data_IF_891602348056
#
_entry.id   IF_891602348056
#
_cell.length_a   1.000
_cell.length_b   1.000
_cell.length_c   1.000
_cell.angle_alpha   90.00
_cell.angle_beta   90.00
_cell.angle_gamma   90.00
#
_symmetry.space_group_name_H-M   'P 1'
#
loop_
_entity.id
_entity.type
_entity.pdbx_description
1 polymer ?
#
# COMPACT_ATOMS: atom_id res chain seq x y z
N UNK A 1 37.00 -14.03 26.88
CA UNK A 1 36.42 -12.90 27.52
C UNK A 1 34.98 -12.88 27.03
N UNK A 2 34.11 -12.04 28.09
CA UNK A 2 32.88 -11.87 27.76
C UNK A 2 32.31 -11.12 26.73
N UNK A 3 31.23 -11.16 25.84
CA UNK A 3 30.72 -10.56 25.24
C UNK A 3 30.61 -9.01 25.28
N UNK A 4 31.11 -7.96 25.29
CA UNK A 4 31.12 -6.56 25.25
C UNK A 4 30.54 -5.45 24.26
N UNK A 5 30.07 -6.21 23.12
CA UNK A 5 29.77 -5.11 22.38
C UNK A 5 28.54 -5.51 21.88
N UNK A 6 27.46 -4.80 21.62
CA UNK A 6 26.28 -4.66 21.86
C UNK A 6 25.60 -5.10 20.41
N UNK A 7 25.24 -4.06 19.47
CA UNK A 7 25.23 -4.21 17.94
C UNK A 7 25.81 -6.02 17.29
N UNK A 8 24.45 -6.46 17.06
CA UNK A 8 24.53 -7.82 15.74
C UNK A 8 24.63 -7.32 15.00
N UNK A 9 24.31 -6.12 14.58
CA UNK A 9 24.23 -5.78 12.98
C UNK A 9 25.59 -5.08 12.96
N UNK A 10 26.16 -4.71 12.07
CA UNK A 10 27.12 -4.27 11.11
C UNK A 10 26.24 -3.53 9.90
N UNK A 11 26.92 -2.34 9.56
CA UNK A 11 26.36 -1.29 8.40
C UNK A 11 25.21 -0.53 9.06
N UNK A 12 24.33 -0.14 8.38
CA UNK A 12 24.04 -0.39 6.77
C UNK A 12 26.34 0.11 6.21
N UNK A 13 26.38 -0.46 5.66
CA UNK A 13 27.27 0.05 4.80
C UNK A 13 26.56 0.64 3.50
N UNK A 14 27.30 1.59 2.86
CA UNK A 14 27.02 2.04 1.31
C UNK A 14 28.26 1.94 0.19
N UNK A 15 27.40 1.04 -1.17
CA UNK A 15 28.56 0.78 -2.08
C UNK A 15 28.80 2.10 -3.10
N UNK A 16 29.89 2.22 -3.02
CA UNK A 16 30.79 2.98 -4.41
C UNK A 16 31.22 2.05 -5.32
N UNK A 17 30.57 1.05 -5.97
CA UNK A 17 30.80 -0.07 -7.03
C UNK A 17 32.48 -0.24 -7.41
N UNK A 18 33.29 0.15 -6.40
CA UNK A 18 34.63 -0.52 -5.86
C UNK A 18 34.78 -1.57 -4.77
N UNK A 19 34.37 -0.96 -3.20
CA UNK A 19 34.62 -1.47 -2.17
C UNK A 19 34.18 -3.04 -2.21
N UNK A 20 34.86 -3.79 -2.02
CA UNK A 20 34.33 -5.35 -1.92
C UNK A 20 34.48 -5.87 0.16
N UNK A 21 35.31 -5.43 0.59
CA UNK A 21 35.48 -5.69 1.59
C UNK A 21 34.95 -4.69 3.10
N UNK A 22 34.27 -5.57 3.71
CA UNK A 22 32.83 -4.49 4.59
C UNK A 22 33.60 -5.69 6.29
N UNK A 23 33.66 -4.57 7.11
CA UNK A 23 34.18 -5.58 8.66
C UNK A 23 32.98 -5.38 9.43
N UNK A 24 32.89 -6.32 10.50
CA UNK A 24 32.17 -6.95 11.32
C UNK A 24 32.96 -6.55 12.75
N UNK A 25 32.60 -6.06 13.93
CA UNK A 25 33.38 -6.19 14.93
C UNK A 25 32.78 -7.76 16.27
N UNK A 26 31.41 -7.97 15.69
CA UNK A 26 30.91 -8.64 16.98
C UNK A 26 31.58 -10.21 16.55
N UNK A 27 31.58 -11.22 17.83
CA UNK A 27 31.77 -12.43 17.89
C UNK A 27 31.18 -13.00 17.29
N UNK A 28 31.76 -14.27 16.54
CA UNK A 28 30.94 -15.28 16.32
C UNK A 28 31.60 -16.82 16.12
N UNK A 29 31.37 -17.66 15.72
CA UNK A 29 31.65 -19.39 16.75
C UNK A 29 31.83 -20.14 15.83
N UNK A 30 31.11 -19.80 14.02
CA UNK A 30 31.80 -20.42 12.64
C UNK A 30 31.14 -19.20 11.89
N UNK A 31 32.45 -19.40 10.84
CA UNK A 31 31.70 -18.37 9.51
C UNK A 31 30.18 -18.58 8.76
N UNK A 32 29.76 -19.54 9.12
CA UNK A 32 28.17 -19.89 8.89
C UNK A 32 26.96 -19.39 10.23
N UNK A 33 27.87 -18.29 10.65
CA UNK A 33 26.78 -17.70 11.96
C UNK A 33 26.61 -16.43 11.31
N UNK A 34 26.85 -16.03 10.20
CA UNK A 34 26.18 -14.83 9.29
C UNK A 34 25.71 -14.75 8.26
N UNK A 35 24.92 -13.49 8.16
CA UNK A 35 24.17 -13.33 7.28
C UNK A 35 24.68 -11.88 6.62
N UNK A 36 24.35 -11.39 5.61
CA UNK A 36 24.58 -10.23 4.65
C UNK A 36 23.06 -10.26 3.66
N UNK A 37 23.01 -8.47 3.75
CA UNK A 37 21.56 -8.32 2.93
C UNK A 37 21.78 -7.37 2.22
N UNK A 38 21.49 -6.72 1.33
CA UNK A 38 21.50 -5.55 0.65
C UNK A 38 20.65 -5.40 0.00
N UNK A 39 20.37 -3.41 0.39
CA UNK A 39 18.99 -2.88 -0.31
C UNK A 39 19.45 -2.05 -2.19
N UNK A 40 18.85 -2.01 -2.74
CA UNK A 40 18.77 -1.27 -3.60
C UNK A 40 18.30 -0.01 -3.69
N UNK A 41 18.10 1.08 -4.67
CA UNK A 41 17.90 2.11 -4.35
C UNK A 41 16.49 2.53 -4.26
N UNK A 42 15.50 1.71 -4.72
CA UNK A 42 14.20 1.56 -4.40
C UNK A 42 14.06 0.98 -3.23
N UNK A 43 15.05 1.09 -2.19
CA UNK A 43 14.35 0.03 -0.84
C UNK A 43 14.05 -1.05 -0.75
N UNK A 44 14.77 -1.73 -1.82
CA UNK A 44 14.29 -3.30 -2.06
C UNK A 44 15.43 -4.12 -1.43
N UNK A 45 15.31 -4.41 -0.46
CA UNK A 45 16.12 -5.79 0.44
C UNK A 45 16.15 -6.88 -0.08
N UNK A 46 17.28 -7.63 -0.17
CA UNK A 46 17.38 -9.08 -0.85
C UNK A 46 18.88 -9.65 0.26
N UNK A 47 18.91 -10.94 0.51
CA UNK A 47 19.83 -11.58 1.18
C UNK A 47 20.85 -11.86 0.52
N UNK A 48 22.61 -11.65 0.44
CA UNK A 48 23.09 -12.40 -0.27
C UNK A 48 23.66 -13.84 -0.28
N UNK A 49 24.03 -14.68 -1.47
CA UNK A 49 23.83 -15.93 -1.35
C UNK A 49 25.51 -16.19 -0.28
N UNK A 50 25.76 -17.65 0.72
CA UNK A 50 27.12 -17.62 0.44
C UNK A 50 28.40 -17.59 -0.84
N UNK A 51 27.99 -17.99 -1.52
CA UNK A 51 28.61 -17.80 -2.74
C UNK A 51 29.17 -16.82 -3.76
N UNK A 52 28.20 -15.44 -2.96
CA UNK A 52 28.49 -14.14 -3.57
C UNK A 52 28.89 -13.13 -2.49
N UNK A 53 29.80 -13.71 -1.46
CA UNK A 53 31.09 -13.54 -0.28
C UNK A 53 31.38 -14.40 0.06
N UNK A 54 32.95 -14.05 1.19
CA UNK A 54 33.18 -14.53 1.66
C UNK A 54 33.69 -14.17 2.67
N UNK A 55 33.50 -14.91 4.31
CA UNK A 55 33.94 -14.45 5.25
C UNK A 55 35.44 -14.81 5.97
N UNK A 56 35.84 -13.45 6.48
CA UNK A 56 36.82 -13.45 6.85
C UNK A 56 37.30 -13.35 8.46
N UNK A 57 37.80 -14.31 9.12
CA UNK A 57 37.35 -14.42 10.48
C UNK A 57 38.17 -15.19 11.17
N UNK A 58 39.37 -15.01 12.50
CA UNK A 58 39.61 -15.92 12.83
C UNK A 58 39.15 -16.40 13.69
N UNK A 59 38.38 -17.78 13.82
CA UNK A 59 37.17 -18.46 14.68
C UNK A 59 38.22 -18.79 16.32
N UNK A 60 39.58 -18.69 15.93
CA UNK A 60 40.38 -19.44 17.05
C UNK A 60 40.53 -18.33 18.11
N UNK A 61 41.02 -16.75 17.76
CA UNK A 61 40.87 -15.65 18.42
C UNK A 61 39.69 -15.14 18.43
N UNK A 62 38.24 -15.56 18.11
CA UNK A 62 37.00 -14.87 18.44
C UNK A 62 37.31 -14.26 19.95
N UNK A 63 37.38 -15.45 20.94
CA UNK A 63 37.24 -14.68 22.06
C UNK A 63 38.24 -13.90 22.80
N UNK A 64 39.12 -13.48 21.98
CA UNK A 64 39.52 -12.35 22.52
C UNK A 64 40.06 -11.13 21.75
N UNK A 65 39.55 -11.21 20.30
CA UNK A 65 39.70 -10.32 19.56
C UNK A 65 38.40 -10.43 18.19
N UNK A 66 37.46 -10.04 18.72
CA UNK A 66 36.08 -10.54 18.17
C UNK A 66 35.96 -9.49 16.84
N UNK A 67 35.06 -10.12 15.62
CA UNK A 67 35.25 -9.56 14.25
C UNK A 67 36.20 -9.99 13.42
N UNK A 68 35.60 -9.24 12.43
CA UNK A 68 36.09 -9.81 10.89
C UNK A 68 35.85 -9.48 9.92
N UNK A 69 35.61 -9.42 8.60
CA UNK A 69 35.24 -8.93 7.44
C UNK A 69 34.54 -9.76 6.96
N UNK A 70 33.66 -9.61 5.84
CA UNK A 70 33.12 -10.29 4.49
C UNK A 70 33.46 -9.42 3.13
N UNK A 71 33.83 -10.58 2.35
CA UNK A 71 34.40 -10.05 0.78
C UNK A 71 33.68 -10.12 -0.15
N UNK A 72 33.10 -9.24 -0.64
CA UNK A 72 31.64 -9.40 -1.90
C UNK A 72 33.07 -10.05 -3.28
N UNK A 73 32.20 -10.87 -3.90
CA UNK A 73 32.71 -11.04 -5.03
C UNK A 73 32.87 -10.19 -6.26
N UNK A 74 31.42 -9.39 -6.10
CA UNK A 74 31.10 -8.49 -6.99
C UNK A 74 30.79 -7.01 -6.10
N UNK A 75 31.79 -6.08 -6.33
CA UNK A 75 31.56 -4.73 -5.32
C UNK A 75 30.35 -4.75 -5.36
N UNK A 76 29.64 -3.65 -4.18
CA UNK A 76 28.26 -3.22 -3.88
C UNK A 76 28.42 -1.98 -5.12
N UNK A 77 27.39 -2.11 -5.71
CA UNK A 77 26.72 -1.36 -7.23
C UNK A 77 26.56 0.11 -6.44
N UNK A 78 27.10 1.43 -6.76
CA UNK A 78 26.58 2.38 -6.03
C UNK A 78 25.46 3.28 -5.61
N UNK A 79 25.27 3.32 -4.58
CA UNK A 79 24.24 3.71 -4.30
C UNK A 79 23.13 2.91 -3.15
N UNK A 80 23.74 1.42 -3.72
CA UNK A 80 23.39 0.15 -2.84
C UNK A 80 23.75 0.06 -1.35
N UNK A 81 22.89 -0.57 -0.10
CA UNK A 81 22.97 -0.47 0.95
C UNK A 81 23.50 -1.85 1.11
N UNK A 82 24.26 -2.19 2.44
CA UNK A 82 24.30 -3.64 2.76
C UNK A 82 24.51 -3.46 4.28
N UNK A 83 24.20 -4.67 4.96
CA UNK A 83 23.82 -4.84 6.42
C UNK A 83 24.68 -6.29 6.68
N UNK A 84 25.35 -6.55 7.45
CA UNK A 84 26.16 -7.57 8.14
C UNK A 84 25.33 -7.93 9.51
N UNK A 85 24.62 -9.22 9.60
CA UNK A 85 23.79 -9.52 11.09
C UNK A 85 24.54 -11.23 11.17
N UNK A 86 24.36 -11.60 12.72
CA UNK A 86 24.52 -12.59 13.11
C UNK A 86 23.14 -13.49 12.96
N UNK A 87 23.11 -14.37 12.77
CA UNK A 87 22.17 -15.63 12.70
C UNK A 87 22.86 -17.29 13.15
N UNK A 88 23.22 -17.13 14.57
CA UNK A 88 23.22 -18.55 15.26
C UNK A 88 21.66 -19.45 14.93
N UNK A 89 22.79 -20.79 15.03
CA UNK A 89 21.02 -21.97 15.67
C UNK A 89 21.30 -21.59 17.18
N UNK A 90 19.67 -21.54 17.83
CA UNK A 90 19.50 -21.74 18.80
C UNK A 90 19.82 -22.97 19.60
N UNK A 91 20.78 -23.63 19.65
CA UNK A 91 20.99 -24.97 20.30
C UNK A 91 21.87 -24.73 21.79
N UNK A 92 22.12 -25.33 22.43
CA UNK A 92 23.01 -25.43 23.57
C UNK A 92 24.16 -26.89 23.47
N UNK A 93 25.07 -26.85 22.35
CA UNK A 93 26.06 -27.82 22.28
C UNK A 93 26.57 -28.25 23.29
N UNK A 94 27.08 -27.63 24.30
CA UNK A 94 27.16 -28.25 26.07
C UNK A 94 26.17 -28.75 26.97
N UNK A 95 27.32 -30.05 27.23
CA UNK A 95 25.93 -30.87 28.51
C UNK A 95 26.67 -31.06 30.24
N UNK A 96 26.96 -30.51 30.94
CA UNK A 96 27.17 -30.25 32.20
C UNK A 96 26.43 -31.58 32.85
N UNK A 97 27.07 -32.55 33.32
CA UNK A 97 27.27 -33.71 34.14
C UNK A 97 27.48 -33.53 35.77
N UNK A 98 26.84 -34.14 36.87
CA UNK A 98 27.28 -34.12 38.12
C UNK A 98 28.46 -34.83 38.58
N UNK A 99 28.68 -35.52 37.99
CA UNK A 99 30.25 -35.94 38.45
C UNK A 99 31.38 -35.57 37.25
N UNK A 100 31.12 -35.25 36.02
CA UNK A 100 32.18 -35.11 35.18
C UNK A 100 33.21 -33.40 35.59
N UNK A 101 33.93 -33.40 34.12
CA UNK A 101 34.95 -32.27 34.98
C UNK A 101 34.45 -30.71 34.70
N UNK A 102 34.97 -29.87 35.70
CA UNK A 102 34.47 -28.34 34.77
C UNK A 102 35.15 -27.78 34.60
N UNK A 103 35.25 -27.46 32.66
CA UNK A 103 35.81 -26.62 32.09
C UNK A 103 35.50 -25.21 32.29
N UNK A 104 36.39 -24.17 32.44
CA UNK A 104 36.00 -22.78 32.62
C UNK A 104 35.97 -22.13 30.92
N UNK A 105 36.09 -22.78 29.99
CA UNK A 105 35.94 -22.37 28.52
C UNK A 105 35.11 -22.92 28.30
N UNK A 106 34.54 -24.42 28.45
CA UNK A 106 33.26 -24.70 27.53
C UNK A 106 31.76 -23.68 28.53
N UNK A 107 32.03 -23.70 29.62
CA UNK A 107 30.99 -22.53 30.34
C UNK A 107 30.97 -21.14 30.00
N UNK A 108 32.25 -20.54 29.71
CA UNK A 108 32.41 -19.03 29.40
C UNK A 108 31.89 -19.38 27.98
N UNK A 109 31.86 -20.03 26.62
CA UNK A 109 31.72 -20.44 25.49
C UNK A 109 30.09 -20.86 25.65
N UNK A 110 29.31 -21.49 26.76
CA UNK A 110 27.92 -21.62 26.53
C UNK A 110 27.13 -20.29 27.04
N UNK A 111 27.88 -19.70 28.18
CA UNK A 111 27.09 -18.39 28.49
C UNK A 111 27.21 -16.99 27.67
N UNK A 112 28.34 -16.84 26.95
CA UNK A 112 28.64 -15.71 25.31
C UNK A 112 27.35 -16.55 24.55
N UNK A 113 27.37 -17.85 24.05
CA UNK A 113 26.25 -18.55 22.92
C UNK A 113 24.82 -17.83 23.51
N UNK A 114 24.60 -17.84 24.51
CA UNK A 114 23.83 -17.66 25.34
C UNK A 114 23.13 -15.70 25.49
N UNK A 115 24.51 -14.90 25.61
CA UNK A 115 24.04 -13.54 25.44
C UNK A 115 23.65 -13.42 23.74
N UNK A 116 24.46 -13.62 22.84
CA UNK A 116 24.07 -13.67 21.37
C UNK A 116 23.30 -13.81 21.06
N UNK A 117 22.50 -14.97 21.74
CA UNK A 117 20.97 -15.35 21.64
C UNK A 117 20.34 -13.99 21.77
N UNK A 118 20.79 -14.24 22.92
CA UNK A 118 19.44 -12.32 23.60
C UNK A 118 19.80 -11.38 22.70
N UNK A 119 21.16 -11.00 22.23
CA UNK A 119 21.35 -9.68 21.35
C UNK A 119 20.91 -9.28 19.89
N UNK A 120 20.72 -11.17 19.56
CA UNK A 120 19.88 -11.71 18.18
C UNK A 120 18.26 -11.06 18.57
N UNK A 121 17.79 -11.73 19.23
CA UNK A 121 16.42 -11.15 19.54
C UNK A 121 16.32 -9.84 19.63
N UNK A 122 16.82 -9.21 20.70
CA UNK A 122 16.92 -7.59 20.35
C UNK A 122 16.81 -6.93 19.01
N UNK A 123 17.40 -7.53 17.89
CA UNK A 123 18.15 -6.56 17.19
C UNK A 123 16.74 -6.75 16.32
N UNK A 124 15.83 -7.89 16.03
CA UNK A 124 14.68 -8.42 14.98
C UNK A 124 13.44 -7.38 15.95
N UNK A 125 13.58 -7.20 17.16
CA UNK A 125 12.56 -6.58 17.71
C UNK A 125 12.74 -5.69 17.68
N UNK A 126 14.00 -4.61 17.31
CA UNK A 126 13.85 -3.40 17.40
C UNK A 126 13.57 -2.65 15.66
N UNK A 127 13.70 -3.42 14.82
CA UNK A 127 12.97 -3.04 13.50
C UNK A 127 11.48 -3.48 13.20
N UNK A 128 11.01 -3.97 14.74
CA UNK A 128 9.58 -4.22 14.34
C UNK A 128 8.54 -3.32 14.63
N UNK A 129 7.37 -3.35 14.26
CA UNK A 129 6.22 -2.83 14.07
C UNK A 129 5.81 -2.60 15.99
N UNK A 130 6.16 -1.17 16.10
CA UNK A 130 5.64 -1.30 17.78
C UNK A 130 5.07 0.27 17.86
N UNK A 131 4.12 -0.17 18.91
CA UNK A 131 3.19 0.89 19.31
C UNK A 131 2.78 1.20 21.14
N UNK A 132 1.94 1.62 20.77
CA UNK A 132 1.00 2.44 22.49
C UNK A 132 1.13 1.29 23.59
N UNK A 133 1.94 1.44 24.69
CA UNK A 133 2.69 0.26 25.75
C UNK A 133 1.20 0.02 26.51
N UNK A 134 0.43 1.07 26.67
CA UNK A 134 -1.03 1.00 27.28
C UNK A 134 -2.10 0.64 26.26
N UNK A 135 -1.70 1.02 25.38
CA UNK A 135 -2.61 1.69 24.09
C UNK A 135 -2.70 0.10 22.69
N UNK A 136 -1.78 -0.79 23.01
CA UNK A 136 -1.82 -2.25 22.52
C UNK A 136 -1.12 -1.89 20.67
N UNK A 137 -0.96 -0.92 20.04
CA UNK A 137 -0.19 -0.34 19.28
C UNK A 137 0.57 -1.39 18.72
N UNK A 138 1.20 -1.20 17.32
CA UNK A 138 2.32 -1.89 17.10
C UNK A 138 2.23 -1.36 15.62
N UNK A 139 3.36 -0.39 15.67
CA UNK A 139 3.21 0.34 14.12
C UNK A 139 4.92 -0.35 13.69
N UNK A 140 4.90 -0.41 12.57
CA UNK A 140 5.91 0.04 11.36
C UNK A 140 5.23 0.14 10.05
N UNK A 141 6.53 0.76 9.15
CA UNK A 141 5.93 1.27 8.17
C UNK A 141 6.23 0.23 7.06
N UNK A 142 4.85 0.43 5.71
CA UNK A 142 5.43 -0.29 4.74
C UNK A 142 5.74 0.31 4.23
N UNK A 143 6.56 -0.01 3.09
CA UNK A 143 7.21 0.10 2.26
C UNK A 143 6.78 1.02 0.97
N UNK A 144 6.92 2.31 0.53
CA UNK A 144 6.54 3.15 0.11
C UNK A 144 5.99 2.73 -1.64
N UNK A 145 4.77 3.16 -1.53
CA UNK A 145 3.63 2.73 -2.95
C UNK A 145 3.47 4.14 -3.30
N UNK A 146 3.79 4.61 -4.40
CA UNK A 146 2.94 5.32 -5.72
C UNK A 146 1.82 5.90 -5.46
N UNK A 147 1.40 7.26 -5.09
CA UNK A 147 -0.07 7.49 -5.19
C UNK A 147 -0.85 6.98 -4.01
N UNK A 148 -0.48 5.87 -3.55
CA UNK A 148 -1.40 5.08 -2.62
C UNK A 148 -1.61 5.78 -0.92
N UNK A 149 -2.22 5.93 -0.59
CA UNK A 149 -2.87 6.55 0.49
C UNK A 149 -2.13 5.61 1.83
N UNK A 150 -1.27 6.13 3.02
CA UNK A 150 -1.27 5.36 4.12
C UNK A 150 -2.88 5.60 4.78
N UNK A 151 -2.80 3.93 5.20
CA UNK A 151 -4.29 3.83 5.68
C UNK A 151 -4.37 3.06 7.05
N UNK A 152 -4.99 3.57 8.73
CA UNK A 152 -5.01 2.14 9.23
C UNK A 152 -5.64 1.00 8.63
N UNK A 153 -4.78 -0.15 8.92
CA UNK A 153 -5.94 -1.17 8.39
C UNK A 153 -7.29 -1.13 9.26
N UNK A 154 -8.68 -1.77 8.63
CA UNK A 154 -9.75 -1.96 9.80
C UNK A 154 -9.45 -1.94 11.00
N UNK A 155 -8.54 -2.45 11.77
CA UNK A 155 -8.30 -2.27 13.48
C UNK A 155 -7.69 -1.07 13.96
N UNK A 156 -7.08 -0.68 12.66
CA UNK A 156 -6.71 0.68 13.69
C UNK A 156 -5.01 0.66 14.59
N UNK A 157 -4.98 -0.54 14.22
CA UNK A 157 -3.09 -0.89 14.65
C UNK A 157 -1.98 -0.85 14.50
N UNK A 158 -2.22 -0.90 12.62
CA UNK A 158 -1.08 -0.58 11.68
C UNK A 158 -1.25 -0.10 10.59
N UNK A 159 -0.25 0.56 10.14
CA UNK A 159 -0.42 1.61 8.36
C UNK A 159 0.17 0.63 7.51
N UNK A 160 -0.87 0.46 6.01
CA UNK A 160 -0.84 0.25 5.09
C UNK A 160 -1.08 1.32 4.02
N UNK A 161 -0.84 0.81 2.67
CA UNK A 161 -0.71 1.30 1.57
C UNK A 161 -2.23 1.37 1.50
N UNK A 162 -3.13 2.09 0.96
CA UNK A 162 -4.21 2.01 0.17
C UNK A 162 -4.20 1.97 -1.16
N UNK A 163 -5.88 0.61 -2.09
CA UNK A 163 -5.52 0.76 -2.83
C UNK A 163 -6.45 1.67 -3.55
N UNK A 164 -6.41 2.57 -2.70
CA UNK A 164 -7.67 4.14 -2.90
C UNK A 164 -6.65 5.24 -3.84
N UNK A 165 -6.14 4.91 -4.92
CA UNK A 165 -5.88 6.13 -5.83
C UNK A 165 -7.26 7.07 -5.70
N UNK A 166 -6.69 7.79 -4.80
CA UNK A 166 -8.02 9.05 -4.29
C UNK A 166 -8.09 10.24 -5.84
N UNK A 167 -6.79 10.24 -6.40
CA UNK A 167 -7.06 11.08 -7.30
C UNK A 167 -7.85 10.26 -8.53
N UNK A 168 -7.67 9.03 -8.83
CA UNK A 168 -8.11 8.64 -9.95
C UNK A 168 -9.96 8.04 -9.94
N UNK A 169 -10.35 7.41 -8.54
CA UNK A 169 -11.50 8.09 -8.10
C UNK A 169 -12.62 8.90 -8.18
N UNK A 170 -11.72 10.22 -7.57
CA UNK A 170 -12.77 11.72 -7.91
C UNK A 170 -12.83 11.85 -9.53
N UNK A 171 -12.18 11.77 -10.04
CA UNK A 171 -12.18 12.00 -11.51
C UNK A 171 -12.86 11.04 -12.50
N UNK A 172 -12.63 9.98 -12.06
CA UNK A 172 -13.73 8.64 -12.56
C UNK A 172 -15.20 9.38 -12.40
N UNK A 173 -15.42 9.07 -11.17
CA UNK A 173 -16.88 9.76 -10.48
C UNK A 173 -17.68 10.92 -11.07
N UNK A 174 -16.72 11.90 -11.23
CA UNK A 174 -17.08 12.80 -12.02
C UNK A 174 -17.48 13.19 -13.57
N UNK A 175 -17.10 12.20 -14.03
CA UNK A 175 -16.81 12.12 -15.54
C UNK A 175 -18.47 11.27 -16.13
N UNK A 176 -18.46 10.14 -15.17
CA UNK A 176 -19.91 9.57 -15.06
C UNK A 176 -21.24 10.13 -14.78
N UNK A 177 -20.68 10.97 -14.00
CA UNK A 177 -21.79 12.20 -13.83
C UNK A 177 -22.69 12.81 -14.86
N UNK A 178 -20.92 13.39 -15.22
CA UNK A 178 -21.51 14.74 -16.30
C UNK A 178 -21.98 13.92 -17.65
N UNK A 179 -21.94 12.44 -17.88
CA UNK A 179 -22.34 11.69 -18.80
C UNK A 179 -23.81 11.22 -18.74
N UNK A 180 -24.04 10.63 -17.72
CA UNK A 180 -25.31 10.50 -17.36
C UNK A 180 -26.28 11.36 -17.30
N UNK A 181 -25.99 12.87 -16.80
CA UNK A 181 -27.29 13.85 -17.39
C UNK A 181 -27.35 14.55 -18.84
N UNK A 182 -26.03 14.56 -18.99
CA UNK A 182 -26.25 14.60 -20.89
C UNK A 182 -27.05 13.46 -21.50
N UNK A 183 -27.09 12.40 -21.12
CA UNK A 183 -27.84 11.33 -21.43
C UNK A 183 -29.58 11.29 -21.46
N UNK A 184 -29.49 11.86 -20.35
CA UNK A 184 -31.24 12.15 -20.00
C UNK A 184 -31.60 13.03 -20.32
N UNK A 185 -30.80 14.28 -20.92
CA UNK A 185 -31.15 15.34 -21.33
C UNK A 185 -31.78 15.08 -22.81
N UNK A 186 -30.84 14.09 -23.67
CA UNK A 186 -30.94 13.73 -24.93
C UNK A 186 -32.07 12.96 -25.04
N UNK A 187 -32.72 12.48 -24.20
CA UNK A 187 -33.41 11.27 -24.30
C UNK A 187 -35.03 12.13 -24.07
N UNK A 188 -35.12 12.90 -22.94
CA UNK A 188 -36.10 13.79 -22.66
C UNK A 188 -36.43 14.58 -23.79
N UNK A 189 -35.31 15.16 -24.32
CA UNK A 189 -35.68 15.99 -25.59
C UNK A 189 -36.08 14.91 -26.99
N UNK A 190 -35.37 14.04 -27.15
CA UNK A 190 -36.05 12.78 -28.12
C UNK A 190 -37.74 12.58 -28.02
N UNK A 191 -38.13 12.32 -26.56
CA UNK A 191 -39.33 12.36 -26.46
C UNK A 191 -40.33 13.49 -26.37
N UNK A 192 -40.06 14.96 -26.58
CA UNK A 192 -40.90 15.81 -26.22
C UNK A 192 -40.57 15.43 -27.66
N UNK A 193 -40.10 15.60 -28.39
CA UNK A 193 -40.33 15.66 -30.22
C UNK A 193 -41.27 14.47 -30.61
N UNK A 194 -40.96 13.56 -30.02
CA UNK A 194 -41.54 12.41 -31.02
C UNK A 194 -43.07 12.08 -30.11
N UNK A 195 -43.41 12.76 -29.04
CA UNK A 195 -44.82 12.83 -28.49
C UNK A 195 -45.42 14.04 -28.90
N UNK A 196 -44.96 15.32 -29.27
CA UNK A 196 -45.60 16.31 -30.06
C UNK A 196 -45.93 16.00 -31.61
N UNK A 197 -44.82 15.29 -32.17
CA UNK A 197 -45.28 14.56 -33.68
C UNK A 197 -46.15 13.90 -33.47
N UNK A 198 -46.06 12.52 -33.07
CA UNK A 198 -47.54 11.88 -32.94
C UNK A 198 -48.81 12.44 -32.41
N UNK A 199 -49.15 13.60 -31.68
CA UNK A 199 -50.03 14.31 -31.06
C UNK A 199 -50.31 15.52 -32.43
N UNK A 200 -49.66 15.76 -33.24
CA UNK A 200 -49.76 16.60 -33.74
C UNK A 200 -50.59 15.24 -34.86
N UNK A 201 -49.85 14.19 -35.47
CA UNK A 201 -50.30 13.32 -36.66
C UNK A 201 -51.65 12.68 -35.72
N UNK A 202 -51.84 12.53 -34.69
CA UNK A 202 -53.40 11.68 -34.24
C UNK A 202 -54.47 13.13 -34.32
N UNK A 203 -53.96 14.55 -34.45
CA UNK A 203 -54.80 15.68 -34.49
C UNK A 203 -55.42 15.78 -35.75
N UNK A 204 -54.10 15.39 -37.20
CA UNK A 204 -54.65 15.43 -38.44
C UNK A 204 -56.04 14.29 -39.05
N UNK A 205 -55.16 12.78 -38.40
CA UNK A 205 -55.94 12.04 -38.94
C UNK A 205 -57.75 11.96 -38.32
N UNK A 206 -58.10 12.39 -36.61
CA UNK A 206 -58.87 12.95 -36.35
C UNK A 206 -59.74 14.14 -37.10
N UNK A 207 -59.13 15.16 -37.62
CA UNK A 207 -60.37 16.34 -38.17
C UNK A 207 -60.85 15.67 -39.41
N UNK A 208 -60.40 14.20 -39.91
CA UNK A 208 -60.83 14.03 -41.19
C UNK A 208 -61.81 13.05 -40.95
N UNK A 209 -62.29 12.87 -39.67
CA UNK A 209 -63.22 12.39 -39.42
C UNK A 209 -64.88 13.12 -39.09
N UNK A 210 -65.45 13.61 -40.03
CA UNK A 210 -66.81 13.90 -40.03
C UNK A 210 -67.91 13.61 -39.13
N UNK A 211 -68.48 14.60 -38.55
CA UNK A 211 -69.38 14.45 -36.72
C UNK A 211 -69.96 13.50 -36.61
N UNK A 212 -69.65 13.19 -34.98
CA UNK A 212 -70.31 13.26 -34.19
C UNK A 212 -70.10 13.18 -32.58
N UNK A 213 -70.92 13.11 -31.40
CA UNK A 213 -70.79 13.59 -30.66
C UNK A 213 -69.27 12.97 -29.81
N UNK A 214 -69.02 11.66 -30.07
CA UNK A 214 -67.99 10.75 -29.72
C UNK A 214 -66.60 11.10 -30.05
N UNK A 215 -66.71 11.71 -31.49
CA UNK A 215 -65.42 12.24 -31.96
C UNK A 215 -64.78 13.81 -31.66
N UNK A 216 -66.03 14.50 -31.03
CA UNK A 216 -65.57 15.59 -30.03
C UNK A 216 -65.51 15.87 -28.90
N UNK A 217 -65.92 14.28 -27.91
CA UNK A 217 -65.21 14.16 -26.70
C UNK A 217 -64.29 13.69 -26.81
N UNK A 218 -63.77 12.45 -27.34
CA UNK A 218 -62.25 12.39 -27.71
C UNK A 218 -60.99 13.36 -28.06
N UNK A 219 -61.30 14.42 -28.83
CA UNK A 219 -60.76 15.47 -29.62
C UNK A 219 -60.50 16.55 -28.02
N UNK A 220 -61.61 16.64 -27.14
CA UNK A 220 -61.21 17.33 -26.24
C UNK A 220 -60.67 16.68 -25.47
N UNK A 221 -60.84 15.15 -24.71
CA UNK A 221 -59.81 14.70 -23.73
C UNK A 221 -58.15 14.31 -24.90
N UNK A 222 -57.96 14.76 -25.79
CA UNK A 222 -56.49 14.74 -26.63
C UNK A 222 -55.98 15.61 -26.15
N UNK A 223 -57.08 17.07 -26.22
CA UNK A 223 -56.06 18.49 -26.38
C UNK A 223 -55.93 18.79 -24.44
N UNK A 224 -56.50 17.87 -23.57
CA UNK A 224 -56.14 17.91 -22.15
C UNK A 224 -55.45 17.30 -21.83
N UNK A 225 -54.60 16.27 -22.63
CA UNK A 225 -53.56 15.14 -22.67
C UNK A 225 -52.52 16.30 -22.98
N UNK A 226 -52.62 16.72 -24.30
CA UNK A 226 -50.89 17.40 -24.73
C UNK A 226 -51.03 18.41 -24.05
N UNK A 227 -52.00 19.01 -23.01
CA UNK A 227 -51.76 20.33 -22.15
C UNK A 227 -51.03 19.83 -20.86
N UNK A 228 -50.98 18.36 -20.44
CA UNK A 228 -50.53 17.79 -19.05
C UNK A 228 -49.34 17.09 -19.48
N UNK A 229 -49.03 16.80 -20.88
CA UNK A 229 -47.92 16.60 -21.28
C UNK A 229 -46.79 17.76 -20.77
N UNK A 230 -47.40 18.94 -21.69
CA UNK A 230 -46.72 19.74 -21.90
C UNK A 230 -46.33 20.96 -20.43
N UNK A 231 -47.17 20.70 -19.29
CA UNK A 231 -46.49 21.06 -18.13
C UNK A 231 -45.49 20.11 -17.71
N UNK A 232 -45.71 18.79 -17.64
CA UNK A 232 -45.03 17.83 -16.79
C UNK A 232 -43.36 18.30 -17.85
N UNK A 233 -43.61 17.78 -18.86
CA UNK A 233 -42.07 18.63 -19.10
C UNK A 233 -41.14 19.77 -18.98
N UNK A 234 -42.42 20.71 -18.98
CA UNK A 234 -41.39 22.00 -18.79
C UNK A 234 -40.96 21.65 -17.14
N UNK A 235 -41.66 21.45 -16.48
CA UNK A 235 -41.09 20.50 -14.63
C UNK A 235 -40.40 20.23 -14.54
N UNK A 236 -40.09 19.04 -15.91
CA UNK A 236 -38.53 18.44 -15.79
C UNK A 236 -37.78 19.09 -16.64
N UNK A 237 -38.10 19.95 -17.22
CA UNK A 237 -36.85 20.75 -17.81
C UNK A 237 -36.18 21.84 -17.31
N UNK A 238 -36.93 22.55 -16.23
CA UNK A 238 -36.71 22.95 -15.09
C UNK A 238 -35.71 22.68 -14.09
N UNK A 239 -36.26 21.08 -13.54
CA UNK A 239 -35.63 20.42 -12.64
C UNK A 239 -34.15 20.45 -13.39
N UNK A 240 -33.96 20.23 -14.55
CA UNK A 240 -32.57 19.82 -15.05
C UNK A 240 -31.73 21.24 -15.04
N UNK A 241 -32.37 22.14 -15.54
CA UNK A 241 -31.62 23.46 -15.30
C UNK A 241 -30.49 23.97 -13.83
N UNK A 242 -31.71 23.65 -12.90
CA UNK A 242 -31.15 23.82 -11.63
C UNK A 242 -29.82 22.68 -10.83
N UNK A 243 -29.95 21.10 -11.57
CA UNK A 243 -29.31 20.34 -11.01
C UNK A 243 -27.49 20.47 -11.75
N UNK A 244 -27.70 21.05 -13.42
CA UNK A 244 -27.12 21.13 -13.87
C UNK A 244 -26.22 22.39 -12.89
N UNK A 245 -26.54 23.60 -12.83
CA UNK A 245 -26.02 24.73 -12.15
C UNK A 245 -25.34 23.99 -10.75
N UNK A 246 -26.01 23.22 -9.94
CA UNK A 246 -25.45 22.68 -8.77
C UNK A 246 -23.84 21.97 -9.17
N UNK A 247 -23.97 20.83 -10.13
CA UNK A 247 -22.86 20.02 -10.87
C UNK A 247 -21.90 21.15 -10.66
N UNK A 248 -22.15 22.35 -11.44
CA UNK A 248 -20.99 22.73 -11.71
C UNK A 248 -20.15 23.64 -10.92
N UNK A 249 -21.10 23.98 -9.61
CA UNK A 249 -20.33 24.64 -8.75
C UNK A 249 -19.84 23.74 -7.58
N UNK A 250 -20.20 22.37 -7.60
CA UNK A 250 -19.20 21.37 -7.10
C UNK A 250 -17.67 20.86 -8.27
N UNK A 251 -17.79 21.49 -9.25
CA UNK A 251 -16.89 21.34 -9.68
C UNK A 251 -15.81 22.00 -9.80
N UNK A 252 -16.06 23.54 -9.66
CA UNK A 252 -15.23 24.64 -9.41
C UNK A 252 -14.87 24.33 -7.37
N UNK A 253 -15.33 23.68 -6.74
CA UNK A 253 -14.86 23.44 -5.39
C UNK A 253 -14.29 22.65 -4.99
N UNK A 254 -13.77 21.46 -6.11
CA UNK A 254 -13.26 20.05 -6.27
C UNK A 254 -12.16 20.53 -6.61
N UNK A 255 -11.90 21.50 -7.53
CA UNK A 255 -10.75 21.70 -8.55
C UNK A 255 -9.88 22.53 -7.73
N UNK A 256 -10.46 23.09 -6.96
CA UNK A 256 -10.21 24.57 -5.87
C UNK A 256 -9.51 23.28 -4.34
N UNK A 257 -9.30 22.48 -4.42
CA UNK A 257 -8.97 21.64 -3.50
C UNK A 257 -9.61 21.07 -2.00
N UNK A 258 -10.96 22.11 -1.73
CA UNK A 258 -12.25 21.89 -1.15
C UNK A 258 -13.46 20.65 -1.48
#
# INVERSE_FOLDING_TARGET
MTVSNTPRRAGPYRGDGSTVDYPFAFRIFDTADLRVYVADTNGNERELATGEYTVEADIKAQPNAPGGSIRLRTPLPAGHLLSIITRMEYIQPAEFTNSGGFYPRVLNDSLDRQTIYVQQLAEIQSRSIGGAVNGGSNLRLPVGAPKRTLMWDETGKQLTNSSFDIENYAETTRRNAEAAITDIRNTVTGIDTHVRAEITSFRAALSALKGGNEALALNRRLTSLENSVNATLRDITQSQQVQNAALKKIKILALAGL
#
